data_IF_323794438792
#
_entry.id   IF_323794438792
#
_cell.length_a   1.000
_cell.length_b   1.000
_cell.length_c   1.000
_cell.angle_alpha   90.00
_cell.angle_beta   90.00
_cell.angle_gamma   90.00
#
_symmetry.space_group_name_H-M   'P 1'
#
loop_
_entity.id
_entity.type
_entity.pdbx_description
1 polymer ?
#
# COMPACT_ATOMS: atom_id res chain seq x y z
N UNK A 1 -4.72 44.31 84.03
CA UNK A 1 -4.43 43.95 82.41
C UNK A 1 -3.66 42.94 81.63
N UNK A 2 -3.87 41.91 83.16
CA UNK A 2 -2.43 40.88 82.41
C UNK A 2 -2.93 39.74 82.06
N UNK A 3 -4.73 39.17 82.29
CA UNK A 3 -5.12 38.31 82.33
C UNK A 3 -6.05 37.87 81.42
N UNK A 4 -6.65 39.18 80.32
CA UNK A 4 -7.14 39.05 78.34
C UNK A 4 -6.19 38.76 77.84
N UNK A 5 -5.03 38.54 77.69
CA UNK A 5 -4.02 38.10 76.99
C UNK A 5 -3.71 36.82 76.61
N UNK A 6 -3.60 36.29 77.95
CA UNK A 6 -3.58 34.38 77.53
C UNK A 6 -4.37 33.79 76.77
N UNK A 7 -5.82 34.06 76.13
CA UNK A 7 -6.47 33.57 76.30
C UNK A 7 -6.86 33.59 74.85
N UNK A 8 -6.21 35.24 74.00
CA UNK A 8 -6.41 34.74 72.33
C UNK A 8 -5.21 34.36 71.70
N UNK A 9 -4.13 33.60 72.48
CA UNK A 9 -3.11 33.09 71.86
C UNK A 9 -3.04 31.71 71.39
N UNK A 10 -4.17 31.26 72.59
CA UNK A 10 -4.66 29.92 72.02
C UNK A 10 -5.58 29.17 71.01
N UNK A 11 -6.27 30.87 70.76
CA UNK A 11 -7.39 30.16 69.23
C UNK A 11 -6.29 30.44 68.04
N UNK A 12 -5.02 30.95 68.30
CA UNK A 12 -4.63 31.29 66.19
C UNK A 12 -4.37 29.36 65.98
N UNK A 13 -3.86 29.14 66.42
CA UNK A 13 -3.20 27.71 66.13
C UNK A 13 -4.65 26.62 65.36
N UNK A 14 -5.54 26.72 66.60
CA UNK A 14 -6.87 26.32 66.23
C UNK A 14 -7.64 26.89 65.25
N UNK A 15 -7.40 28.21 64.93
CA UNK A 15 -8.20 29.05 63.15
C UNK A 15 -7.26 28.52 62.41
N UNK A 16 -5.83 28.35 62.29
CA UNK A 16 -4.79 27.72 61.72
C UNK A 16 -5.07 26.63 60.82
N UNK A 17 -5.11 25.66 61.81
CA UNK A 17 -5.37 24.04 61.67
C UNK A 17 -6.79 23.94 60.83
N UNK A 18 -7.74 24.75 61.07
CA UNK A 18 -9.19 24.83 59.84
C UNK A 18 -8.49 25.50 59.11
N UNK A 19 -8.12 26.13 58.48
CA UNK A 19 -7.86 26.91 57.16
C UNK A 19 -7.26 25.89 56.38
N UNK A 20 -6.05 25.36 57.43
CA UNK A 20 -5.15 24.10 56.42
C UNK A 20 -6.12 22.62 56.33
N UNK A 21 -6.65 22.65 57.03
CA UNK A 21 -7.22 21.23 56.77
C UNK A 21 -8.79 21.27 56.23
N UNK A 22 -9.06 22.66 55.91
CA UNK A 22 -10.14 22.88 55.00
C UNK A 22 -9.75 22.88 53.49
N UNK A 23 -8.65 23.20 53.91
CA UNK A 23 -7.85 23.34 52.26
C UNK A 23 -7.56 22.15 51.68
N UNK A 24 -7.16 20.93 52.63
CA UNK A 24 -6.74 20.22 51.91
C UNK A 24 -7.86 19.17 51.58
N UNK A 25 -9.23 19.31 52.50
CA UNK A 25 -10.53 18.25 51.99
C UNK A 25 -10.98 19.22 50.72
N UNK A 26 -10.87 20.42 50.63
CA UNK A 26 -11.04 20.91 49.67
C UNK A 26 -10.34 20.62 47.82
N UNK A 27 -9.00 20.48 47.88
CA UNK A 27 -8.28 20.15 47.35
C UNK A 27 -8.47 18.36 46.80
N UNK A 28 -8.46 17.65 47.85
CA UNK A 28 -9.06 15.97 47.67
C UNK A 28 -10.37 16.00 47.05
N UNK A 29 -11.45 17.00 47.53
CA UNK A 29 -12.75 16.60 46.71
C UNK A 29 -12.65 17.20 45.90
N UNK A 30 -11.82 18.25 45.16
CA UNK A 30 -11.47 18.69 43.46
C UNK A 30 -10.87 17.82 43.08
N UNK A 31 -10.01 16.85 43.23
CA UNK A 31 -9.01 15.92 42.81
C UNK A 31 -10.12 15.18 42.38
N UNK A 32 -10.95 14.15 43.14
CA UNK A 32 -11.91 13.42 42.98
C UNK A 32 -12.90 13.56 41.88
N UNK A 33 -13.61 14.51 41.85
CA UNK A 33 -14.41 15.44 41.34
C UNK A 33 -13.55 15.03 39.77
N UNK A 34 -12.28 15.95 39.84
CA UNK A 34 -11.86 15.86 38.41
C UNK A 34 -11.63 14.04 37.68
N UNK A 35 -11.40 13.44 38.75
CA UNK A 35 -11.30 12.04 38.51
C UNK A 35 -12.64 11.30 38.19
N UNK A 36 -13.86 11.68 38.50
CA UNK A 36 -15.16 11.37 38.20
C UNK A 36 -15.33 12.12 36.56
N UNK A 37 -15.16 13.19 36.47
CA UNK A 37 -15.01 13.88 34.92
C UNK A 37 -14.27 13.17 34.18
N UNK A 38 -13.37 12.68 34.35
CA UNK A 38 -12.31 12.03 33.41
C UNK A 38 -13.12 10.59 32.97
N UNK A 39 -13.36 9.97 34.22
CA UNK A 39 -13.76 8.55 33.86
C UNK A 39 -15.11 8.62 33.05
N UNK A 40 -16.24 9.31 33.47
CA UNK A 40 -17.12 9.72 32.22
C UNK A 40 -16.97 9.81 30.89
N UNK A 41 -16.25 10.42 30.50
CA UNK A 41 -15.41 10.81 29.28
C UNK A 41 -14.62 9.51 28.85
N UNK A 42 -14.09 8.21 29.34
CA UNK A 42 -13.46 7.75 29.10
C UNK A 42 -14.83 5.95 28.50
N UNK A 43 -13.68 5.60 27.55
CA UNK A 43 -14.82 3.98 26.99
C UNK A 43 -13.53 2.98 27.79
N UNK A 44 -14.78 1.78 27.72
CA UNK A 44 -13.95 0.90 28.54
C UNK A 44 -13.87 0.07 27.21
N UNK A 45 -12.72 -0.90 27.29
CA UNK A 45 -12.80 -2.21 26.41
C UNK A 45 -11.97 -3.22 26.94
N UNK A 46 -11.78 -4.38 26.89
CA UNK A 46 -11.64 -5.45 27.16
C UNK A 46 -10.41 -5.91 26.08
N UNK A 47 -9.32 -6.24 26.22
CA UNK A 47 -8.39 -7.05 25.61
C UNK A 47 -9.08 -8.14 24.62
N UNK A 48 -9.16 -8.24 23.43
CA UNK A 48 -9.55 -9.32 22.36
C UNK A 48 -8.52 -10.49 22.16
N UNK A 49 -8.88 -11.88 21.89
CA UNK A 49 -7.45 -12.95 21.74
C UNK A 49 -8.68 -13.01 20.26
N UNK A 50 -7.86 -13.32 19.29
CA UNK A 50 -8.08 -14.07 18.39
C UNK A 50 -6.89 -13.80 16.91
N UNK A 51 -7.38 -13.53 15.52
CA UNK A 51 -6.46 -13.80 14.37
C UNK A 51 -6.07 -12.42 14.26
N UNK A 52 -4.94 -12.44 14.39
CA UNK A 52 -4.27 -11.22 14.44
C UNK A 52 -3.07 -11.01 12.90
N UNK A 53 -3.87 -10.30 12.12
CA UNK A 53 -2.64 -9.87 10.43
C UNK A 53 -2.68 -8.76 10.73
N UNK A 54 -1.04 -8.60 10.18
CA UNK A 54 -0.13 -7.57 9.61
C UNK A 54 -0.16 -7.25 8.20
N UNK A 55 -0.22 -5.96 7.97
CA UNK A 55 -0.18 -5.77 6.40
C UNK A 55 0.39 -4.54 6.22
N UNK A 56 1.59 -4.72 5.17
CA UNK A 56 2.12 -3.52 4.48
C UNK A 56 0.92 -2.80 3.43
N UNK A 57 0.98 -1.55 3.64
CA UNK A 57 0.42 -1.18 2.25
C UNK A 57 1.15 -0.31 1.50
N UNK A 58 0.90 0.04 -0.02
CA UNK A 58 1.20 0.69 -0.71
C UNK A 58 0.67 0.80 -1.96
N UNK A 59 1.02 1.79 -2.52
CA UNK A 59 0.21 2.04 -3.96
C UNK A 59 1.14 1.59 -5.05
N UNK A 60 -0.15 0.62 -6.04
CA UNK A 60 0.52 -0.40 -6.79
C UNK A 60 -0.18 0.28 -8.46
N UNK A 61 0.82 -0.39 -9.26
CA UNK A 61 0.54 -0.21 -10.75
C UNK A 61 0.46 -1.55 -11.34
N UNK A 62 -0.78 -1.49 -11.96
CA UNK A 62 -1.14 -2.99 -13.31
C UNK A 62 -0.14 -2.79 -14.20
N UNK A 63 1.06 -3.75 -14.43
CA UNK A 63 2.03 -3.59 -15.77
C UNK A 63 2.42 -4.46 -16.71
N UNK A 64 2.09 -4.77 -17.67
CA UNK A 64 2.78 -6.20 -18.13
C UNK A 64 4.20 -6.81 -17.39
N UNK A 65 4.05 -7.89 -16.96
CA UNK A 65 5.22 -8.21 -16.10
C UNK A 65 6.77 -8.64 -17.67
N UNK A 66 6.38 -9.09 -18.42
CA UNK A 66 7.37 -9.01 -19.57
C UNK A 66 6.82 -8.21 -20.83
N UNK A 67 7.84 -7.29 -21.17
CA UNK A 67 6.89 -6.33 -22.29
C UNK A 67 7.83 -6.27 -23.29
N UNK A 68 7.41 -7.37 -24.33
CA UNK A 68 8.33 -7.18 -25.60
C UNK A 68 8.10 -6.02 -26.80
N UNK A 69 9.35 -4.97 -27.62
CA UNK A 69 8.68 -4.60 -28.88
C UNK A 69 8.56 -5.64 -29.58
N UNK A 70 7.57 -5.73 -30.71
CA UNK A 70 7.95 -6.01 -31.79
C UNK A 70 8.33 -5.09 -32.76
N UNK A 71 9.91 -5.51 -32.82
CA UNK A 71 10.41 -4.24 -34.29
C UNK A 71 10.44 -4.94 -35.50
N UNK A 72 10.28 -4.07 -37.31
CA UNK A 72 10.63 -4.81 -38.36
C UNK A 72 12.06 -4.92 -38.64
N UNK A 73 12.60 -5.95 -39.14
CA UNK A 73 14.07 -5.87 -39.67
C UNK A 73 14.28 -4.94 -40.65
N UNK A 74 13.81 -4.69 -41.17
CA UNK A 74 13.30 -4.21 -42.24
C UNK A 74 12.73 -2.61 -42.44
N UNK A 75 13.56 -1.07 -43.01
CA UNK A 75 12.60 -0.28 -43.94
C UNK A 75 11.83 -0.07 -44.52
N UNK A 76 10.60 0.02 -44.44
CA UNK A 76 9.67 -0.18 -45.71
C UNK A 76 8.51 0.61 -45.59
N UNK A 77 7.21 -0.10 -46.05
CA UNK A 77 5.69 0.23 -45.64
C UNK A 77 5.32 -1.13 -45.22
N UNK A 78 3.82 -0.93 -44.18
CA UNK A 78 3.21 -2.03 -44.25
C UNK A 78 2.92 -2.15 -44.94
N UNK A 79 2.15 -3.31 -45.45
CA UNK A 79 1.48 -3.77 -46.35
C UNK A 79 0.19 -4.54 -46.02
N UNK A 80 0.86 -5.48 -45.18
CA UNK A 80 -0.13 -6.17 -44.31
C UNK A 80 -0.09 -5.96 -42.75
N UNK A 81 -1.26 -5.48 -41.57
CA UNK A 81 -1.26 -6.09 -40.54
C UNK A 81 -2.00 -6.75 -39.75
N UNK A 82 -1.57 -7.68 -39.35
CA UNK A 82 -2.98 -9.10 -38.84
C UNK A 82 -3.17 -8.92 -37.31
N UNK A 83 -2.55 -7.87 -36.34
CA UNK A 83 -3.33 -7.96 -35.45
C UNK A 83 -4.00 -6.75 -35.08
N UNK A 84 -4.51 -6.53 -33.69
CA UNK A 84 -5.14 -5.48 -32.88
C UNK A 84 -4.88 -5.36 -31.51
N UNK A 85 -4.93 -4.37 -30.96
CA UNK A 85 -5.16 -4.43 -29.29
C UNK A 85 -5.88 -5.54 -29.02
N UNK A 86 -5.48 -5.82 -27.48
CA UNK A 86 -6.34 -6.90 -27.22
C UNK A 86 -6.80 -8.40 -27.80
N UNK A 87 -6.13 -8.79 -28.66
CA UNK A 87 -5.33 -9.82 -29.22
C UNK A 87 -4.56 -10.94 -28.54
N UNK A 88 -4.63 -11.80 -28.12
CA UNK A 88 -3.81 -13.17 -28.15
C UNK A 88 -3.15 -13.78 -29.39
N UNK A 89 -1.92 -13.50 -29.06
CA UNK A 89 -0.71 -14.04 -30.46
C UNK A 89 0.02 -15.10 -29.48
N UNK A 90 0.91 -15.82 -30.13
CA UNK A 90 1.29 -17.28 -30.27
C UNK A 90 2.80 -16.92 -30.46
N UNK A 91 3.54 -17.06 -29.82
CA UNK A 91 5.13 -17.28 -30.55
C UNK A 91 5.36 -17.52 -31.81
N UNK A 92 5.83 -16.92 -32.59
CA UNK A 92 5.98 -17.31 -34.24
C UNK A 92 4.91 -17.22 -34.80
N UNK A 93 3.86 -16.05 -34.15
CA UNK A 93 2.83 -15.82 -35.09
C UNK A 93 2.98 -14.61 -35.89
N UNK A 94 2.25 -14.56 -37.24
CA UNK A 94 2.42 -13.85 -38.11
C UNK A 94 1.46 -12.12 -37.71
N UNK A 95 2.48 -11.42 -37.44
CA UNK A 95 1.67 -10.43 -37.23
C UNK A 95 1.79 -9.37 -38.01
N UNK A 96 2.59 -8.37 -39.43
CA UNK A 96 2.61 -7.91 -40.31
C UNK A 96 3.27 -8.88 -41.88
N UNK A 97 3.39 -7.95 -42.12
CA UNK A 97 4.35 -7.89 -43.68
C UNK A 97 4.31 -6.65 -44.17
N UNK A 98 6.14 -6.61 -44.04
CA UNK A 98 6.64 -5.17 -44.63
C UNK A 98 7.62 -5.02 -45.93
N UNK A 99 6.50 -4.41 -46.99
CA UNK A 99 7.33 -3.92 -48.30
C UNK A 99 8.84 -3.73 -47.67
N UNK A 100 10.00 -3.44 -48.43
CA UNK A 100 11.36 -3.18 -48.32
C UNK A 100 10.76 -1.62 -48.82
N UNK A 101 11.87 -0.72 -48.12
CA UNK A 101 12.07 0.42 -49.47
C UNK A 101 12.43 0.29 -51.07
N UNK A 102 13.70 -0.67 -50.93
CA UNK A 102 13.81 -1.17 -52.18
C UNK A 102 12.59 -1.63 -53.19
N UNK A 103 11.77 -2.76 -52.75
CA UNK A 103 10.73 -3.11 -53.18
C UNK A 103 9.80 -2.43 -53.64
N UNK A 104 9.35 -1.58 -52.52
CA UNK A 104 8.24 -0.13 -52.92
C UNK A 104 8.75 1.02 -54.02
N UNK A 105 10.08 0.92 -53.84
CA UNK A 105 10.59 1.97 -54.84
C UNK A 105 10.46 1.47 -56.25
N UNK A 106 10.73 0.37 -56.54
CA UNK A 106 11.09 -0.68 -57.55
C UNK A 106 9.09 -0.76 -58.45
N UNK A 107 8.28 -1.19 -57.25
CA UNK A 107 6.88 -1.09 -57.64
C UNK A 107 6.34 0.08 -58.53
N UNK A 108 6.57 1.10 -57.14
CA UNK A 108 5.92 2.40 -57.61
C UNK A 108 6.54 3.48 -58.84
N UNK A 109 7.77 2.56 -59.34
CA UNK A 109 8.60 2.86 -60.46
C UNK A 109 8.11 2.19 -62.02
N UNK A 110 7.94 1.15 -61.92
CA UNK A 110 7.26 0.14 -62.61
C UNK A 110 5.70 0.30 -62.98
N UNK A 111 5.00 0.77 -61.79
CA UNK A 111 3.28 1.69 -61.87
C UNK A 111 3.41 2.64 -62.73
N UNK A 112 4.57 3.49 -62.41
CA UNK A 112 4.36 5.15 -63.08
C UNK A 112 4.79 5.00 -64.70
N UNK A 113 5.85 3.90 -65.37
CA UNK A 113 6.23 3.81 -66.20
C UNK A 113 5.12 2.91 -67.07
N UNK A 114 4.14 2.32 -66.51
CA UNK A 114 3.00 2.46 -67.57
C UNK A 114 3.59 0.64 -68.29
N UNK A 115 4.16 -0.09 -67.47
CA UNK A 115 4.96 -1.09 -67.66
C UNK A 115 4.67 -3.07 -67.99
N UNK A 116 4.60 -3.83 -68.25
CA UNK A 116 4.38 -5.09 -68.56
C UNK A 116 3.23 -5.61 -66.95
N UNK A 117 2.17 -5.89 -66.88
CA UNK A 117 2.21 -6.94 -65.98
C UNK A 117 3.44 -7.96 -66.02
N UNK A 118 3.92 -8.56 -66.55
CA UNK A 118 4.89 -9.49 -66.35
C UNK A 118 6.00 -8.78 -65.60
N UNK A 119 6.38 -7.76 -65.64
CA UNK A 119 7.86 -7.14 -64.81
C UNK A 119 6.97 -6.86 -63.35
N UNK A 120 6.16 -6.88 -63.01
CA UNK A 120 5.18 -6.30 -61.68
C UNK A 120 5.47 -7.54 -61.40
N UNK A 121 4.74 -8.66 -61.73
CA UNK A 121 4.96 -10.32 -61.75
C UNK A 121 6.42 -10.31 -60.99
N UNK A 122 7.43 -10.36 -61.64
CA UNK A 122 8.69 -10.94 -61.51
C UNK A 122 9.14 -9.93 -60.38
N UNK A 123 8.84 -8.55 -60.04
CA UNK A 123 9.22 -8.09 -58.94
C UNK A 123 9.03 -8.49 -57.83
N UNK A 124 7.69 -8.74 -57.66
CA UNK A 124 6.92 -9.30 -56.92
C UNK A 124 7.43 -10.68 -56.31
N UNK A 125 7.44 -11.12 -57.67
CA UNK A 125 8.07 -12.60 -56.89
C UNK A 125 9.44 -12.31 -56.46
N UNK A 126 10.15 -11.96 -56.66
CA UNK A 126 11.63 -11.35 -56.46
C UNK A 126 11.81 -10.89 -55.37
N UNK A 127 11.21 -10.18 -54.30
CA UNK A 127 11.25 -9.31 -53.99
C UNK A 127 9.79 -9.72 -52.78
N UNK A 128 9.93 -10.62 -51.96
CA UNK A 128 9.17 -11.06 -50.89
C UNK A 128 8.71 -10.02 -49.88
N UNK A 129 7.49 -10.05 -49.46
CA UNK A 129 7.19 -9.49 -48.30
C UNK A 129 8.02 -9.82 -46.82
N UNK A 130 8.77 -8.89 -45.58
CA UNK A 130 9.49 -9.41 -44.81
C UNK A 130 8.35 -9.78 -43.87
N UNK A 131 8.43 -11.25 -43.68
CA UNK A 131 7.36 -11.27 -42.16
C UNK A 131 7.85 -10.69 -41.38
N UNK A 132 7.01 -10.12 -40.34
CA UNK A 132 7.24 -9.90 -38.67
C UNK A 132 6.43 -10.77 -38.18
N UNK A 133 6.37 -11.52 -37.07
CA UNK A 133 6.21 -12.70 -36.15
C UNK A 133 6.52 -12.08 -34.83
N UNK A 134 5.41 -12.62 -33.64
CA UNK A 134 5.76 -12.69 -32.45
C UNK A 134 6.75 -12.56 -31.96
N UNK A 135 7.64 -12.25 -31.35
CA UNK A 135 8.51 -12.77 -30.54
C UNK A 135 8.20 -13.98 -29.17
N UNK A 136 7.44 -13.97 -28.90
CA UNK A 136 6.54 -14.22 -27.04
C UNK A 136 5.00 -14.59 -27.52
N UNK A 137 4.63 -15.52 -26.73
CA UNK A 137 3.28 -16.02 -26.79
C UNK A 137 2.29 -14.88 -25.18
N UNK A 138 1.73 -14.51 -25.82
CA UNK A 138 0.78 -13.33 -25.10
C UNK A 138 -0.17 -12.24 -25.58
N UNK A 139 -0.44 -11.14 -24.90
CA UNK A 139 -1.67 -10.06 -25.44
C UNK A 139 -0.66 -8.97 -25.98
N UNK A 140 -1.31 -8.51 -27.29
CA UNK A 140 -0.85 -7.25 -27.80
C UNK A 140 -1.59 -5.94 -26.52
N UNK A 141 -0.47 -5.71 -26.39
CA UNK A 141 -1.24 -4.00 -25.35
C UNK A 141 -1.01 -3.00 -26.52
N UNK A 142 -0.55 -2.87 -27.63
CA UNK A 142 -0.23 -1.86 -28.01
C UNK A 142 -0.10 -1.99 -29.61
N UNK A 143 -0.72 -1.02 -30.32
CA UNK A 143 -0.38 -1.18 -31.70
C UNK A 143 0.41 -0.15 -32.45
N UNK A 144 1.23 0.28 -33.08
CA UNK A 144 1.54 1.51 -33.27
C UNK A 144 1.42 1.21 -34.92
N UNK A 145 0.92 0.63 -35.49
CA UNK A 145 1.24 0.91 -37.17
C UNK A 145 -0.19 0.62 -38.05
N UNK A 146 -0.04 0.94 -38.71
CA UNK A 146 -1.54 0.71 -39.39
C UNK A 146 -1.17 0.35 -40.87
N UNK A 147 -2.02 -0.50 -41.92
CA UNK A 147 -1.97 -0.83 -43.47
C UNK A 147 -1.45 0.17 -43.93
N UNK A 148 -0.22 0.11 -44.78
CA UNK A 148 0.19 1.05 -45.60
C UNK A 148 1.33 2.29 -44.93
N UNK A 149 1.16 2.42 -43.52
CA UNK A 149 2.24 3.31 -43.18
C UNK A 149 3.50 2.84 -43.30
N UNK A 150 4.45 4.03 -42.98
CA UNK A 150 6.02 3.71 -43.57
C UNK A 150 6.36 3.33 -42.32
N UNK A 151 7.33 1.74 -41.55
CA UNK A 151 8.16 1.39 -40.56
C UNK A 151 9.53 1.76 -40.54
N UNK A 152 10.27 1.82 -39.95
CA UNK A 152 11.60 2.05 -39.80
C UNK A 152 11.70 0.59 -38.58
N UNK A 153 12.97 0.45 -39.91
CA UNK A 153 13.88 -0.83 -38.62
C UNK A 153 14.13 0.16 -37.09
N UNK A 154 14.14 -1.34 -36.61
CA UNK A 154 14.29 -0.56 -34.88
C UNK A 154 13.00 0.21 -33.89
N UNK A 155 12.00 1.04 -34.43
CA UNK A 155 10.50 1.60 -34.55
C UNK A 155 9.99 0.68 -34.25
N UNK A 156 9.17 0.37 -32.57
CA UNK A 156 8.33 -0.58 -32.70
C UNK A 156 6.97 -0.36 -33.41
N UNK A 157 6.18 -1.45 -34.03
CA UNK A 157 5.00 -1.50 -34.55
C UNK A 157 3.95 -2.00 -33.64
N UNK A 158 4.04 -2.93 -32.61
CA UNK A 158 3.54 -3.45 -31.32
C UNK A 158 4.54 -3.87 -30.21
N UNK A 159 3.82 -4.14 -29.18
CA UNK A 159 4.01 -4.19 -27.92
C UNK A 159 3.21 -5.64 -27.47
N UNK A 160 4.06 -6.54 -27.25
CA UNK A 160 3.23 -7.57 -26.07
C UNK A 160 3.28 -8.12 -25.16
N UNK A 161 2.51 -8.34 -23.93
CA UNK A 161 3.05 -8.73 -23.23
C UNK A 161 2.37 -10.40 -22.53
N UNK A 162 3.44 -11.41 -22.11
CA UNK A 162 3.24 -12.23 -21.89
C UNK A 162 1.73 -12.52 -20.94
N UNK A 163 1.56 -11.60 -19.66
CA UNK A 163 0.79 -11.48 -18.66
C UNK A 163 0.59 -9.90 -17.63
N UNK A 164 -0.63 -9.45 -17.27
CA UNK A 164 -0.24 -8.36 -16.52
C UNK A 164 0.09 -8.87 -14.86
N UNK A 165 0.84 -8.19 -13.96
CA UNK A 165 0.94 -8.10 -12.65
C UNK A 165 0.88 -7.15 -12.64
N UNK A 166 0.36 -7.01 -11.52
CA UNK A 166 0.81 -5.72 -10.23
C UNK A 166 1.80 -5.46 -9.74
N UNK A 167 2.53 -4.01 -10.04
CA UNK A 167 3.56 -3.60 -9.21
C UNK A 167 3.64 -2.47 -8.39
N UNK A 168 4.27 -2.86 -7.19
CA UNK A 168 4.49 -1.57 -5.91
C UNK A 168 5.95 -1.73 -5.68
N UNK A 169 5.94 -0.43 -4.75
CA UNK A 169 7.28 -0.19 -4.17
C UNK A 169 6.92 0.09 -3.12
N UNK A 170 7.78 -0.70 -2.04
CA UNK A 170 7.59 -0.31 -0.53
C UNK A 170 9.28 -0.32 0.19
N UNK A 171 9.04 0.57 0.93
CA UNK A 171 9.78 1.30 1.84
C UNK A 171 11.26 -0.03 1.94
N UNK A 172 12.25 0.26 2.84
CA UNK A 172 13.02 0.15 2.80
C UNK A 172 12.61 -0.97 4.56
N UNK A 173 12.19 0.35 5.29
CA UNK A 173 11.74 -0.06 6.82
C UNK A 173 10.91 -1.38 6.43
N UNK A 174 10.34 -1.70 5.64
CA UNK A 174 8.94 -2.31 5.50
C UNK A 174 9.11 -3.65 4.48
N UNK A 175 10.36 -4.03 3.30
CA UNK A 175 10.74 -4.82 2.65
C UNK A 175 10.91 -6.20 3.33
N UNK A 176 11.74 -5.99 4.15
CA UNK A 176 12.36 -7.25 5.37
C UNK A 176 11.31 -7.57 5.89
N UNK A 177 9.98 -7.42 5.69
CA UNK A 177 9.10 -8.27 6.39
C UNK A 177 8.09 -9.04 5.32
N UNK A 178 8.70 -8.67 3.76
CA UNK A 178 8.21 -9.39 2.82
C UNK A 178 8.77 -10.73 2.43
N UNK A 179 8.30 -11.28 1.51
CA UNK A 179 8.62 -12.43 1.44
C UNK A 179 7.76 -12.77 -0.05
N UNK A 180 8.49 -13.76 -0.74
CA UNK A 180 8.00 -14.65 -1.91
C UNK A 180 6.87 -15.57 -1.58
N UNK A 181 5.84 -15.38 -2.11
CA UNK A 181 4.44 -15.93 -1.96
C UNK A 181 3.56 -15.69 -0.97
N UNK A 182 3.63 -14.58 -0.51
CA UNK A 182 2.77 -14.11 0.95
C UNK A 182 1.77 -14.01 0.17
N UNK A 183 0.01 -13.64 0.21
CA UNK A 183 -0.33 -13.41 -0.19
C UNK A 183 -0.85 -11.50 -0.26
N UNK A 184 -1.46 -11.22 -0.87
CA UNK A 184 -1.48 -10.18 -0.84
C UNK A 184 -2.91 -9.32 -1.50
N UNK A 185 -3.72 -8.56 -1.19
CA UNK A 185 -4.80 -7.75 -1.44
C UNK A 185 -4.99 -6.60 -2.03
N UNK A 186 -5.47 -6.69 -3.02
CA UNK A 186 -5.43 -5.24 -4.02
C UNK A 186 -7.18 -4.65 -4.28
N UNK A 187 -6.93 -3.40 -4.08
CA UNK A 187 -8.31 -2.34 -4.79
C UNK A 187 -7.71 -2.07 -5.79
N UNK A 188 -8.43 -2.14 -6.92
CA UNK A 188 -8.60 -0.95 -8.41
C UNK A 188 -8.59 0.35 -8.10
N UNK A 189 -8.56 1.13 -8.46
CA UNK A 189 -9.42 2.51 -8.56
C UNK A 189 -10.39 2.63 -8.95
N UNK A 190 -10.57 1.99 -10.63
CA UNK A 190 -11.39 2.13 -11.31
C UNK A 190 -12.50 1.09 -10.39
N UNK A 191 -12.20 -0.26 -9.67
CA UNK A 191 -13.38 -0.80 -8.73
C UNK A 191 -13.11 -0.95 -7.08
N UNK A 192 -13.40 0.25 -6.36
CA UNK A 192 -13.11 0.13 -5.44
C UNK A 192 -13.39 -1.07 -4.35
N UNK A 193 -14.46 -1.45 -4.46
CA UNK A 193 -15.30 -2.20 -3.69
C UNK A 193 -14.93 -3.81 -4.07
N UNK A 194 -14.41 -4.00 -5.25
CA UNK A 194 -13.99 -5.33 -5.45
C UNK A 194 -12.47 -5.55 -4.70
N UNK A 195 -12.74 -6.43 -3.87
CA UNK A 195 -11.62 -6.91 -3.16
C UNK A 195 -11.01 -8.02 -4.08
N UNK A 196 -9.99 -8.05 -4.52
CA UNK A 196 -8.93 -8.63 -5.68
C UNK A 196 -7.70 -9.43 -4.50
N UNK A 197 -7.28 -10.52 -4.90
CA UNK A 197 -6.22 -11.27 -4.12
C UNK A 197 -5.11 -11.55 -5.64
N UNK A 198 -3.97 -11.44 -4.69
CA UNK A 198 -2.59 -11.91 -5.45
C UNK A 198 -1.76 -12.43 -4.44
N UNK A 199 -0.36 -12.62 -5.46
CA UNK A 199 0.74 -13.53 -4.67
C UNK A 199 1.86 -13.05 -5.26
N UNK A 200 2.64 -12.59 -4.03
CA UNK A 200 3.65 -11.92 -4.13
C UNK A 200 5.13 -13.23 -4.92
N UNK A 201 5.33 -12.53 -6.46
CA UNK A 201 6.02 -13.69 -7.01
C UNK A 201 7.35 -13.19 -7.00
N UNK A 202 8.10 -11.60 -6.51
CA UNK A 202 9.32 -11.36 -6.76
C UNK A 202 9.18 -10.11 -5.78
N UNK A 203 10.55 -10.04 -5.78
CA UNK A 203 11.11 -8.94 -4.68
C UNK A 203 12.28 -8.66 -5.47
N UNK A 204 12.54 -7.38 -5.62
CA UNK A 204 14.24 -6.50 -6.24
C UNK A 204 15.19 -6.83 -5.12
N UNK A 205 15.51 -7.38 -6.17
CA UNK A 205 17.46 -7.14 -5.25
C UNK A 205 18.22 -5.58 -4.70
N UNK A 206 17.55 -5.00 -5.93
CA UNK A 206 18.27 -3.67 -6.05
C UNK A 206 16.95 -2.19 -5.61
N UNK A 207 17.56 -1.16 -5.03
CA UNK A 207 16.35 -0.64 -4.50
C UNK A 207 16.10 0.55 -5.86
N UNK A 208 15.16 1.31 -5.59
CA UNK A 208 15.48 2.61 -6.59
C UNK A 208 14.71 3.89 -6.02
N UNK A 209 15.42 4.54 -5.84
CA UNK A 209 15.17 6.21 -5.24
C UNK A 209 14.26 6.53 -6.32
N UNK A 210 12.77 7.01 -5.10
CA UNK A 210 11.93 7.64 -6.01
C UNK A 210 11.10 8.99 -4.43
N UNK A 211 11.29 10.07 -5.37
CA UNK A 211 11.24 11.05 -3.94
C UNK A 211 11.76 11.20 -2.97
N UNK A 212 13.08 10.62 -3.27
CA UNK A 212 14.20 10.92 -2.51
C UNK A 212 14.33 9.67 -1.23
N UNK A 213 13.54 8.85 -1.09
CA UNK A 213 13.47 7.35 -0.67
C UNK A 213 13.64 6.10 -1.23
N UNK A 214 14.33 5.61 -0.75
CA UNK A 214 14.31 4.43 -1.03
C UNK A 214 13.80 2.88 -0.93
N UNK A 215 13.02 3.10 -2.06
CA UNK A 215 12.33 1.79 -2.51
C UNK A 215 12.20 0.33 -3.21
N UNK A 216 12.03 -0.64 -2.91
CA UNK A 216 11.98 -1.69 -3.43
C UNK A 216 11.19 -2.00 -4.36
N UNK A 217 11.08 -2.34 -5.60
CA UNK A 217 10.15 -3.32 -6.08
C UNK A 217 9.58 -4.78 -5.88
N UNK A 218 8.43 -4.54 -5.55
CA UNK A 218 8.04 -5.74 -5.59
C UNK A 218 6.42 -6.44 -6.69
N UNK A 219 6.56 -7.58 -7.34
CA UNK A 219 6.12 -8.17 -8.20
C UNK A 219 4.60 -9.11 -7.47
N UNK A 220 3.24 -8.46 -7.62
CA UNK A 220 2.26 -9.44 -7.24
C UNK A 220 1.64 -10.41 -8.66
N UNK A 221 0.91 -11.19 -8.95
CA UNK A 221 0.63 -11.97 -9.79
C UNK A 221 -0.62 -12.20 -9.23
N UNK A 222 -1.74 -11.78 -10.15
CA UNK A 222 -3.01 -11.84 -9.27
C UNK A 222 -3.47 -13.21 -9.72
N UNK A 223 -4.56 -13.60 -8.88
CA UNK A 223 -5.00 -14.88 -8.77
C UNK A 223 -6.34 -15.11 -9.17
N UNK A 224 -7.12 -13.81 -9.45
CA UNK A 224 -8.01 -14.38 -10.13
C UNK A 224 -8.48 -12.74 -10.47
N UNK A 225 -9.67 -12.62 -11.81
CA UNK A 225 -10.25 -11.68 -12.46
C UNK A 225 -9.25 -11.13 -13.33
N UNK A 226 -8.73 -11.67 -14.14
CA UNK A 226 -7.71 -10.74 -14.67
C UNK A 226 -8.18 -10.35 -16.35
N UNK A 227 -9.20 -10.32 -16.37
CA UNK A 227 -10.14 -9.69 -17.63
C UNK A 227 -10.01 -8.92 -17.50
N UNK A 228 -10.65 -8.14 -15.95
CA UNK A 228 -10.76 -6.31 -15.84
C UNK A 228 -9.58 -5.51 -15.55
N UNK A 229 -8.54 -6.29 -15.76
CA UNK A 229 -7.07 -5.67 -15.42
C UNK A 229 -6.52 -5.07 -16.96
N UNK A 230 -6.31 -3.83 -16.87
CA UNK A 230 -5.41 -3.05 -17.90
C UNK A 230 -4.65 -2.55 -17.39
N UNK A 231 -3.43 -2.40 -18.71
CA UNK A 231 -2.03 -2.33 -18.01
C UNK A 231 -2.31 -0.04 -18.25
N UNK A 232 -1.61 0.12 -16.73
CA UNK A 232 -1.58 1.62 -16.57
C UNK A 232 -2.89 2.10 -15.46
N UNK A 233 -3.70 0.79 -15.14
CA UNK A 233 -4.57 0.94 -13.99
C UNK A 233 -3.69 1.09 -12.48
N UNK A 234 -3.81 2.07 -11.57
CA UNK A 234 -3.61 2.21 -10.55
C UNK A 234 -4.65 1.51 -9.06
N UNK A 235 -3.71 0.73 -8.18
CA UNK A 235 -4.55 -0.08 -7.13
C UNK A 235 -3.75 0.26 -6.10
N UNK A 236 -4.62 0.51 -4.97
CA UNK A 236 -4.11 0.19 -3.60
C UNK A 236 -4.03 -1.25 -3.04
N UNK A 237 -2.29 -1.73 -3.10
CA UNK A 237 -1.72 -2.98 -2.35
C UNK A 237 -2.11 -3.42 -0.58
N UNK A 238 -2.29 -4.15 -0.33
CA UNK A 238 -1.89 -4.58 1.38
C UNK A 238 -1.59 -6.21 1.12
N UNK A 239 -0.19 -5.88 1.47
CA UNK A 239 0.57 -7.30 1.33
C UNK A 239 0.35 -7.64 2.55
N UNK A 240 -0.10 -8.77 3.12
CA UNK A 240 -0.40 -9.84 4.05
C UNK A 240 1.94 -10.12 4.96
N UNK A 241 1.91 -9.52 5.74
CA UNK A 241 3.22 -9.48 6.51
C UNK A 241 3.31 -10.57 7.67
N UNK A 242 2.36 -10.73 8.14
CA UNK A 242 2.02 -11.51 9.69
C UNK A 242 1.06 -11.73 9.63
N UNK A 243 0.28 -13.36 10.06
CA UNK A 243 -0.66 -13.74 10.64
C UNK A 243 -0.38 -14.45 11.56
N UNK A 244 -0.71 -13.81 12.77
CA UNK A 244 -1.52 -14.46 14.09
C UNK A 244 -2.48 -15.18 14.36
N UNK A 245 -2.65 -16.46 14.77
CA UNK A 245 -3.74 -17.19 15.13
C UNK A 245 -4.73 -17.06 16.45
N UNK A 246 -3.71 -16.48 17.24
CA UNK A 246 -4.34 -16.82 18.99
C UNK A 246 -3.59 -15.60 19.62
N UNK A 247 -3.95 -14.32 18.77
CA UNK A 247 -2.96 -13.02 20.01
C UNK A 247 -3.79 -12.28 20.51
N UNK A 248 -3.34 -11.55 22.05
CA UNK A 248 -4.03 -10.70 22.35
C UNK A 248 -3.73 -9.57 22.09
N UNK A 249 -5.09 -8.99 21.64
CA UNK A 249 -4.74 -7.49 20.92
C UNK A 249 -5.97 -6.26 21.31
N UNK A 250 -5.33 -5.04 21.48
CA UNK A 250 -5.90 -3.83 21.87
C UNK A 250 -6.02 -2.84 20.72
N UNK A 251 -7.09 -1.85 20.58
CA UNK A 251 -6.92 -1.00 20.15
C UNK A 251 -5.98 0.51 20.14
N UNK A 252 -5.11 0.88 18.91
CA UNK A 252 -4.07 1.45 19.51
C UNK A 252 -4.45 2.63 20.56
N UNK A 253 -5.38 3.59 20.06
CA UNK A 253 -5.69 4.16 21.06
C UNK A 253 -6.04 3.80 22.59
N UNK A 254 -5.80 2.91 23.01
CA UNK A 254 -6.56 2.41 24.34
C UNK A 254 -4.88 2.52 25.12
N UNK A 255 -3.29 2.18 24.21
CA UNK A 255 -2.47 1.91 24.57
C UNK A 255 -1.80 3.16 24.75
N UNK A 256 -0.95 3.67 25.71
CA UNK A 256 -0.14 4.92 25.80
C UNK A 256 1.30 4.83 25.88
N UNK A 257 2.05 5.49 24.85
CA UNK A 257 3.30 5.30 24.50
C UNK A 257 3.97 6.69 25.52
N UNK A 258 5.10 6.24 26.01
CA UNK A 258 5.73 7.44 26.56
C UNK A 258 7.09 6.35 26.50
N UNK A 259 8.39 7.57 25.51
CA UNK A 259 9.72 7.43 25.35
C UNK A 259 10.06 5.71 25.08
N UNK A 260 10.09 4.75 25.91
CA UNK A 260 10.55 3.52 25.57
C UNK A 260 9.41 2.35 26.44
N UNK A 261 8.41 3.03 26.74
CA UNK A 261 7.85 2.27 27.41
C UNK A 261 6.11 2.12 26.99
N UNK A 262 5.40 0.90 27.00
CA UNK A 262 3.56 0.81 26.66
C UNK A 262 2.84 0.51 27.77
N UNK A 263 2.14 1.95 27.65
CA UNK A 263 1.10 1.83 29.56
C UNK A 263 -0.11 1.49 28.95
N UNK A 264 -1.14 1.12 29.60
CA UNK A 264 -2.99 0.61 29.87
C UNK A 264 -3.18 1.79 30.57
N UNK A 265 -4.54 1.80 30.82
CA UNK A 265 -4.79 2.42 31.95
C UNK A 265 -6.35 1.49 32.47
N UNK A 266 -6.22 0.99 33.43
CA UNK A 266 -7.14 0.24 34.21
C UNK A 266 -7.50 0.46 35.68
N UNK A 267 -8.77 0.40 36.24
CA UNK A 267 -9.49 0.19 36.99
C UNK A 267 -9.36 -0.46 38.03
N UNK A 268 -8.48 0.20 39.50
CA UNK A 268 -8.03 -0.15 40.67
C UNK A 268 -8.63 0.55 41.65
N UNK A 269 -9.30 -0.05 42.53
CA UNK A 269 -9.97 0.45 43.85
C UNK A 269 -10.38 2.01 43.77
N UNK A 270 -11.53 2.08 42.73
CA UNK A 270 -12.47 3.06 41.81
C UNK A 270 -11.20 4.53 41.46
N UNK A 271 -10.15 4.16 41.17
CA UNK A 271 -9.48 5.33 40.47
C UNK A 271 -8.69 4.38 39.39
N UNK A 272 -8.22 5.21 38.41
CA UNK A 272 -7.14 5.16 37.06
C UNK A 272 -5.53 4.30 37.29
N UNK A 273 -5.13 3.59 37.20
CA UNK A 273 -3.78 3.63 37.13
C UNK A 273 -3.40 3.49 35.83
N UNK A 274 -2.18 3.62 35.67
CA UNK A 274 -1.14 2.80 34.57
C UNK A 274 -0.66 1.87 34.75
N UNK A 275 -0.85 1.06 34.06
CA UNK A 275 -0.39 -0.58 34.18
C UNK A 275 0.68 -0.98 32.83
N UNK A 276 1.75 -1.17 32.82
CA UNK A 276 2.79 -1.32 32.23
C UNK A 276 2.66 -2.55 31.46
N UNK A 277 2.84 -2.56 29.79
CA UNK A 277 2.55 -3.67 29.04
C UNK A 277 3.71 -3.79 27.91
N UNK A 278 4.03 -4.74 27.49
CA UNK A 278 4.38 -5.56 26.25
C UNK A 278 3.83 -5.40 24.80
N UNK A 279 4.52 -4.81 23.99
CA UNK A 279 3.84 -4.70 22.82
C UNK A 279 4.34 -5.30 21.91
N UNK A 280 3.99 -6.04 21.21
CA UNK A 280 4.62 -6.30 19.60
C UNK A 280 4.19 -6.18 18.80
N UNK A 281 3.79 -6.80 17.51
CA UNK A 281 3.79 -6.26 16.11
C UNK A 281 2.24 -5.41 16.23
N UNK A 282 1.91 -4.43 15.23
CA UNK A 282 0.92 -3.51 15.21
C UNK A 282 0.50 -2.97 14.13
N UNK A 283 -0.74 -3.20 13.61
CA UNK A 283 -1.61 -2.99 12.05
C UNK A 283 -2.12 -1.39 12.55
N UNK A 284 -3.30 -1.34 11.39
CA UNK A 284 -3.34 0.19 11.01
C UNK A 284 -4.62 0.49 12.67
N UNK A 285 -5.14 -0.34 13.55
CA UNK A 285 -6.15 -0.16 14.64
C UNK A 285 -5.83 -0.56 15.37
N UNK A 286 -4.94 -1.66 15.55
CA UNK A 286 -4.95 -2.75 16.69
C UNK A 286 -3.68 -2.92 16.91
N UNK A 287 -3.08 -2.99 17.83
CA UNK A 287 -1.66 -3.60 18.65
C UNK A 287 -1.75 -4.85 19.13
N UNK A 288 -0.68 -5.71 19.38
CA UNK A 288 -0.57 -6.74 19.64
C UNK A 288 -0.13 -6.51 21.37
N UNK A 289 -0.71 -7.44 22.38
CA UNK A 289 -0.14 -7.26 23.97
C UNK A 289 1.01 -8.62 23.84
N UNK A 290 1.72 -8.77 24.27
CA UNK A 290 2.58 -10.05 24.59
C UNK A 290 2.51 -10.28 26.24
N UNK A 291 2.15 -9.29 26.80
CA UNK A 291 2.81 -9.52 28.64
C UNK A 291 1.84 -8.26 29.13
N UNK A 292 1.76 -8.56 30.55
CA UNK A 292 0.97 -7.29 31.07
C UNK A 292 -0.56 -7.09 31.35
N UNK A 293 -1.06 -7.72 30.70
CA UNK A 293 -2.72 -7.35 30.91
C UNK A 293 -3.01 -9.16 30.28
N UNK A 294 -4.54 -9.08 30.82
CA UNK A 294 -5.76 -10.31 30.28
C UNK A 294 -6.50 -10.13 30.23
N UNK A 295 -7.06 -11.13 29.40
CA UNK A 295 -8.66 -10.61 28.43
C UNK A 295 -9.54 -10.30 29.69
N UNK A 296 -9.67 -10.85 30.66
CA UNK A 296 -10.34 -10.15 31.91
C UNK A 296 -10.63 -8.62 32.27
N UNK A 297 -9.43 -8.34 32.07
CA UNK A 297 -8.80 -6.71 32.61
C UNK A 297 -9.62 -5.84 31.89
N UNK A 298 -10.34 -4.91 32.52
CA UNK A 298 -11.01 -3.97 31.58
C UNK A 298 -9.89 -2.48 31.41
N UNK A 299 -9.60 -2.42 30.04
CA UNK A 299 -8.40 -1.07 29.65
C UNK A 299 -9.83 0.19 29.40
N UNK A 300 -9.15 1.35 29.72
CA UNK A 300 -9.92 2.68 29.66
C UNK A 300 -8.86 3.70 28.94
N UNK A 301 -9.71 4.38 27.82
CA UNK A 301 -9.04 5.12 27.49
C UNK A 301 -9.88 6.13 26.70
N UNK A 302 -9.51 7.43 26.64
CA UNK A 302 -10.47 8.89 25.99
C UNK A 302 -10.96 8.94 24.76
N UNK A 303 -11.76 8.92 24.69
CA UNK A 303 -12.76 9.36 22.90
C UNK A 303 -12.63 10.37 22.69
N UNK A 304 -12.08 12.01 23.62
CA UNK A 304 -12.15 12.81 22.95
C UNK A 304 -10.92 13.48 22.58
N UNK A 305 -10.77 13.81 21.56
CA UNK A 305 -9.41 14.39 20.11
C UNK A 305 -9.02 15.44 20.91
N UNK A 306 -9.47 15.69 22.29
CA UNK A 306 -8.64 17.18 23.28
C UNK A 306 -7.43 16.28 23.79
N UNK A 307 -7.36 15.19 24.31
CA UNK A 307 -5.95 14.56 24.88
C UNK A 307 -4.59 15.00 24.23
N UNK A 308 -4.17 15.13 23.02
CA UNK A 308 -3.30 14.94 22.14
C UNK A 308 -2.29 15.85 22.01
N UNK A 309 -2.78 17.11 22.60
CA UNK A 309 -2.85 18.28 23.19
C UNK A 309 -1.75 18.45 24.59
N UNK A 310 -0.72 18.06 24.45
CA UNK A 310 0.03 18.46 26.04
C UNK A 310 0.06 18.93 27.23
N UNK A 311 -1.13 17.81 27.91
CA UNK A 311 -1.38 17.76 28.79
C UNK A 311 -0.73 16.92 29.72
N UNK A 312 0.72 16.83 29.48
CA UNK A 312 1.52 16.53 31.15
C UNK A 312 0.98 16.76 32.34
N UNK A 313 -0.05 15.77 32.46
CA UNK A 313 -0.29 16.11 34.02
C UNK A 313 0.65 15.51 34.74
N UNK A 314 1.25 16.68 35.28
CA UNK A 314 2.58 15.91 36.16
C UNK A 314 1.98 15.50 37.45
N UNK A 315 1.40 14.10 37.79
CA UNK A 315 1.06 13.39 38.91
C UNK A 315 1.99 13.64 39.76
N UNK A 316 2.38 14.58 40.63
CA UNK A 316 3.33 14.73 41.47
C UNK A 316 3.72 13.75 42.83
N UNK A 317 4.43 13.40 42.78
CA UNK A 317 5.13 12.37 43.51
C UNK A 317 4.57 12.37 45.04
#
# INVERSE_FOLDING_TARGET
MKEIFKRKIFWIPFAIFLLFGGSCAAIKAKKAKFQESLMKSMSEIKPQRGKFITKTQAIASVEPENRVLVMPSVNGRAEEVLFKEGQKVSKGELMARISSSERTALLDSLKVSGQDERELKMVTEAYNLTPVVAPIDGTVVRKEVEPGQSVSAGKEIAVISDRLIIKTFVDETDIGKIKIGQDAEYFLDAFPEEKKMGKVISISHESVEKNNVNVYEVKVLPVSDTDKLRSGMTADMRIITGIKEKTLYLPKKAVVFSSLESFVRIKKNGKLEKKKIETGVSNESFIEVLSGIDEKESVYYSTAIAAEKGLEIKIGD
#
